data_IF_169739682490
#
_entry.id   IF_169739682490
#
_cell.length_a   1.000
_cell.length_b   1.000
_cell.length_c   1.000
_cell.angle_alpha   90.00
_cell.angle_beta   90.00
_cell.angle_gamma   90.00
#
_symmetry.space_group_name_H-M   'P 1'
#
loop_
_entity.id
_entity.type
_entity.pdbx_description
1 polymer ?
#
# COMPACT_ATOMS: atom_id res chain seq x y z
N UNK A 1 -3.21 -15.11 -46.73
CA UNK A 1 -3.03 -13.70 -47.07
C UNK A 1 -1.69 -13.27 -47.61
N UNK A 2 -1.48 -12.46 -49.06
CA UNK A 2 -0.50 -11.81 -49.41
C UNK A 2 -0.09 -10.78 -48.60
N UNK A 3 1.58 -10.70 -48.34
CA UNK A 3 2.19 -9.54 -47.33
C UNK A 3 1.80 -8.00 -48.33
N UNK A 4 1.42 -8.42 -49.73
CA UNK A 4 1.34 -6.96 -50.29
C UNK A 4 -0.29 -6.48 -50.17
N UNK A 5 -1.31 -7.49 -48.91
CA UNK A 5 -2.83 -6.59 -49.42
C UNK A 5 -2.65 -6.40 -47.84
N UNK A 6 -1.95 -6.20 -47.28
CA UNK A 6 -1.55 -6.11 -45.76
C UNK A 6 -2.00 -4.04 -45.79
N UNK A 7 -2.90 -3.18 -44.85
CA UNK A 7 -2.96 -2.37 -44.79
C UNK A 7 -2.03 -1.43 -44.17
N UNK A 8 -1.75 0.06 -44.85
CA UNK A 8 -0.61 1.03 -44.48
C UNK A 8 -1.04 0.95 -43.28
N UNK A 9 -0.12 1.84 -42.33
CA UNK A 9 0.07 1.97 -41.21
C UNK A 9 -0.93 3.27 -40.71
N UNK A 10 -1.27 4.17 -42.08
CA UNK A 10 -1.91 5.32 -41.63
C UNK A 10 -3.55 4.67 -41.31
N UNK A 11 -3.91 4.15 -42.41
CA UNK A 11 -4.97 3.45 -42.66
C UNK A 11 -5.34 2.38 -41.59
N UNK A 12 -4.82 1.73 -41.10
CA UNK A 12 -4.77 1.08 -39.58
C UNK A 12 -5.15 2.07 -38.92
N UNK A 13 -4.58 2.88 -38.47
CA UNK A 13 -4.09 3.83 -37.40
C UNK A 13 -5.37 4.89 -37.75
N UNK A 14 -6.22 4.95 -38.55
CA UNK A 14 -7.21 6.08 -38.71
C UNK A 14 -8.45 4.76 -38.67
N UNK A 15 -8.40 3.61 -38.93
CA UNK A 15 -9.40 3.20 -38.42
C UNK A 15 -9.86 2.60 -37.05
N UNK A 16 -9.09 2.35 -36.32
CA UNK A 16 -8.44 2.23 -34.91
C UNK A 16 -9.26 3.56 -34.33
N UNK A 17 -8.95 4.96 -34.75
CA UNK A 17 -9.15 6.17 -34.08
C UNK A 17 -10.57 6.41 -33.83
N UNK A 18 -11.18 5.46 -34.62
CA UNK A 18 -12.82 5.67 -34.58
C UNK A 18 -12.98 4.74 -32.94
N UNK A 19 -12.93 3.80 -32.95
CA UNK A 19 -12.84 2.69 -31.85
C UNK A 19 -12.39 3.32 -30.61
N UNK A 20 -10.88 3.65 -30.37
CA UNK A 20 -10.23 4.39 -29.30
C UNK A 20 -9.66 5.74 -29.20
N UNK A 21 -10.30 6.38 -27.83
CA UNK A 21 -10.00 7.47 -27.45
C UNK A 21 -8.19 7.06 -26.71
N UNK A 22 -7.28 6.96 -27.47
CA UNK A 22 -5.82 7.30 -27.46
C UNK A 22 -5.18 7.99 -27.99
N UNK A 23 -3.99 8.17 -27.89
CA UNK A 23 -3.23 9.82 -28.31
C UNK A 23 -3.02 8.92 -29.88
N UNK A 24 -2.77 9.76 -30.88
CA UNK A 24 -2.36 9.37 -32.57
C UNK A 24 -1.42 8.71 -32.45
N UNK A 25 -0.51 9.71 -31.68
CA UNK A 25 1.25 8.44 -31.78
C UNK A 25 1.18 7.18 -31.22
N UNK A 26 -0.04 6.40 -30.31
CA UNK A 26 -0.16 5.42 -29.72
C UNK A 26 -0.81 4.51 -31.04
N UNK A 27 -1.62 4.86 -31.75
CA UNK A 27 -2.40 3.98 -32.63
C UNK A 27 -1.76 4.17 -33.81
N UNK A 28 -0.19 4.88 -34.23
CA UNK A 28 0.47 4.54 -35.56
C UNK A 28 1.34 3.58 -34.81
N UNK A 29 1.77 3.90 -33.71
CA UNK A 29 3.02 2.86 -33.21
C UNK A 29 2.51 0.94 -32.94
N UNK A 30 0.94 1.16 -32.93
CA UNK A 30 0.32 -0.34 -32.33
C UNK A 30 0.20 -1.03 -33.31
N UNK A 31 -0.59 0.10 -34.99
CA UNK A 31 -0.34 -0.42 -35.91
C UNK A 31 0.78 -0.95 -36.86
N UNK A 32 1.53 0.17 -36.78
CA UNK A 32 3.42 -0.34 -36.99
C UNK A 32 3.34 -2.20 -36.86
N UNK A 33 3.48 -2.03 -34.98
CA UNK A 33 3.75 -3.09 -34.70
C UNK A 33 2.90 -4.41 -35.10
N UNK A 34 1.56 -4.47 -35.23
CA UNK A 34 0.69 -5.53 -35.82
C UNK A 34 0.59 -5.86 -36.90
N UNK A 35 1.13 -4.61 -38.29
CA UNK A 35 1.12 -5.08 -39.37
C UNK A 35 2.82 -5.70 -39.54
N UNK A 36 3.71 -5.35 -38.61
CA UNK A 36 4.95 -6.27 -38.79
C UNK A 36 4.87 -7.45 -38.27
N UNK A 37 4.13 -7.39 -37.17
CA UNK A 37 3.68 -9.35 -36.79
C UNK A 37 2.75 -9.85 -37.89
N UNK A 38 1.80 -9.18 -38.41
CA UNK A 38 1.27 -10.31 -38.53
C UNK A 38 1.85 -10.73 -40.64
N UNK A 39 3.02 -9.59 -40.63
CA UNK A 39 4.06 -10.27 -42.31
C UNK A 39 4.72 -11.06 -41.87
N UNK A 40 5.62 -11.14 -40.57
CA UNK A 40 6.15 -12.45 -40.00
C UNK A 40 5.23 -13.82 -40.05
N UNK A 41 3.92 -13.31 -39.43
CA UNK A 41 3.19 -14.69 -39.49
C UNK A 41 2.80 -15.15 -40.55
N UNK A 42 2.54 -14.31 -41.60
CA UNK A 42 2.53 -14.41 -43.13
C UNK A 42 3.20 -15.36 -43.85
N UNK A 43 4.54 -14.88 -43.62
CA UNK A 43 5.80 -15.49 -44.07
C UNK A 43 6.01 -16.93 -43.12
N UNK A 44 5.64 -17.20 -42.24
CA UNK A 44 5.69 -18.50 -41.30
C UNK A 44 4.42 -19.26 -41.44
N UNK A 45 3.21 -18.97 -42.57
CA UNK A 45 2.74 -19.75 -42.95
C UNK A 45 1.02 -20.03 -41.78
N UNK A 46 0.98 -18.90 -40.86
CA UNK A 46 0.37 -18.18 -40.12
C UNK A 46 -0.29 -17.33 -39.70
N UNK A 47 -0.80 -16.81 -41.00
CA UNK A 47 -1.70 -15.16 -41.49
C UNK A 47 -2.55 -15.32 -40.22
N UNK A 48 -2.25 -13.85 -40.12
CA UNK A 48 -3.07 -12.91 -38.94
C UNK A 48 -3.40 -11.72 -39.01
N UNK A 49 -4.51 -11.40 -39.00
CA UNK A 49 -5.27 -10.15 -38.95
C UNK A 49 -4.49 -9.00 -38.44
N UNK A 50 -3.98 -8.06 -38.87
CA UNK A 50 -3.32 -7.10 -38.01
C UNK A 50 -3.98 -6.38 -37.24
N UNK A 51 -5.47 -6.12 -38.03
CA UNK A 51 -6.54 -5.32 -37.20
C UNK A 51 -6.77 -6.04 -35.61
N UNK A 52 -7.09 -7.02 -35.71
CA UNK A 52 -7.18 -8.09 -34.12
C UNK A 52 -5.78 -7.82 -33.55
N UNK A 53 -4.97 -7.84 -34.11
CA UNK A 53 -3.90 -7.79 -33.63
C UNK A 53 -3.46 -6.30 -32.87
N UNK A 54 -3.87 -5.04 -33.40
CA UNK A 54 -4.01 -3.90 -33.05
C UNK A 54 -4.85 -3.61 -32.00
N UNK A 55 -5.93 -4.24 -32.23
CA UNK A 55 -7.45 -4.04 -31.25
C UNK A 55 -7.31 -4.28 -30.25
N UNK A 56 -6.80 -5.51 -30.45
CA UNK A 56 -5.91 -6.66 -28.86
C UNK A 56 -5.51 -5.97 -27.63
N UNK A 57 -3.94 -5.39 -28.37
CA UNK A 57 -2.87 -4.49 -27.66
C UNK A 57 -3.98 -2.59 -27.37
N UNK A 58 -4.50 -2.44 -27.76
CA UNK A 58 -5.23 -1.19 -27.78
C UNK A 58 -5.92 -1.46 -26.48
N UNK A 59 -6.65 -2.60 -26.82
CA UNK A 59 -8.14 -3.08 -26.01
C UNK A 59 -7.00 -3.26 -23.84
N UNK A 60 -5.95 -4.08 -24.09
CA UNK A 60 -5.00 -4.29 -23.05
C UNK A 60 -4.50 -2.89 -22.40
N UNK A 61 -4.07 -2.20 -22.99
CA UNK A 61 -3.43 -0.64 -22.97
C UNK A 61 -4.53 0.29 -22.05
N UNK A 62 -5.62 0.19 -22.85
CA UNK A 62 -7.11 1.05 -22.42
C UNK A 62 -7.09 0.35 -21.30
N UNK A 63 -7.03 -0.88 -20.83
CA UNK A 63 -7.73 -1.38 -19.81
C UNK A 63 -6.46 -1.21 -18.47
N UNK A 64 -5.01 -0.71 -18.78
CA UNK A 64 -4.08 -0.77 -17.84
C UNK A 64 -3.89 0.78 -17.51
N UNK A 65 -5.03 1.64 -18.30
CA UNK A 65 -4.90 3.07 -17.72
C UNK A 65 -5.56 3.46 -16.64
N UNK A 66 -4.60 3.97 -15.60
CA UNK A 66 -4.75 4.15 -14.24
C UNK A 66 -6.55 5.08 -14.20
N UNK A 67 -7.07 4.86 -13.53
CA UNK A 67 -8.47 5.35 -13.42
C UNK A 67 -8.95 4.89 -12.05
N UNK A 68 -10.20 5.23 -11.87
CA UNK A 68 -10.87 5.40 -10.18
C UNK A 68 -12.10 3.79 -10.30
N UNK A 69 -12.15 3.43 -9.32
CA UNK A 69 -12.67 1.87 -9.14
C UNK A 69 -13.75 2.09 -7.73
N UNK A 70 -14.33 1.26 -7.99
CA UNK A 70 -15.27 1.21 -6.71
C UNK A 70 -14.56 -0.02 -6.14
N UNK A 71 -14.53 0.04 -4.91
CA UNK A 71 -13.20 -1.44 -4.17
C UNK A 71 -14.62 -2.34 -3.14
N UNK A 72 -15.34 -3.05 -4.22
CA UNK A 72 -16.48 -4.03 -3.27
C UNK A 72 -15.99 -5.45 -2.93
N UNK A 73 -14.43 -5.61 -2.83
CA UNK A 73 -13.77 -7.04 -2.93
C UNK A 73 -14.07 -7.25 -0.95
N UNK A 74 -14.07 -6.30 -0.21
CA UNK A 74 -14.05 -6.64 1.40
C UNK A 74 -12.98 -6.72 1.59
N UNK A 75 -11.70 -6.19 1.06
CA UNK A 75 -10.10 -5.97 1.23
C UNK A 75 -9.89 -4.70 1.33
N UNK A 76 -9.94 -3.95 3.23
CA UNK A 76 -10.04 -2.49 2.83
C UNK A 76 -8.48 -1.78 2.36
N UNK A 77 -7.79 -2.33 2.86
CA UNK A 77 -6.44 -2.05 2.20
C UNK A 77 -5.84 -3.12 0.97
N UNK A 78 -6.45 -3.00 0.04
CA UNK A 78 -6.36 -3.84 -1.33
C UNK A 78 -5.17 -3.63 -2.25
N UNK A 79 -4.12 -4.31 -2.04
CA UNK A 79 -2.93 -4.09 -2.79
C UNK A 79 -3.18 -3.55 -3.68
N UNK A 80 -3.36 -4.51 -4.77
CA UNK A 80 -3.90 -4.26 -6.29
C UNK A 80 -4.39 -2.55 -6.45
N UNK A 81 -5.34 -2.51 -5.70
CA UNK A 81 -6.13 -1.56 -5.91
C UNK A 81 -5.53 0.21 -5.19
N UNK A 82 -4.27 0.18 -5.09
CA UNK A 82 -3.90 1.48 -4.53
C UNK A 82 -4.01 1.20 -2.52
N UNK A 83 -4.33 0.38 -1.86
CA UNK A 83 -4.64 0.01 -0.33
C UNK A 83 -5.22 0.94 -0.10
N UNK A 84 -4.79 2.10 1.28
CA UNK A 84 -5.40 3.19 1.83
C UNK A 84 -6.20 4.19 0.66
N UNK A 85 -7.47 4.20 0.98
CA UNK A 85 -8.09 5.53 -0.32
C UNK A 85 -7.51 6.54 1.00
N UNK A 86 -7.15 7.56 0.28
CA UNK A 86 -6.70 8.75 0.38
C UNK A 86 -7.81 10.07 0.80
N UNK A 87 -7.42 11.38 1.82
CA UNK A 87 -8.32 12.57 1.78
C UNK A 87 -7.87 13.04 0.25
N UNK A 88 -8.95 13.60 -0.20
CA UNK A 88 -8.30 14.56 -1.13
C UNK A 88 -7.56 16.13 -0.21
N UNK A 89 -6.69 16.03 -1.30
CA UNK A 89 -6.39 17.35 -0.52
C UNK A 89 -5.91 18.36 -1.73
N UNK A 90 -6.18 19.72 -1.61
CA UNK A 90 -5.69 20.88 -2.46
C UNK A 90 -4.32 20.81 -2.70
N UNK A 91 -3.87 20.46 -4.10
CA UNK A 91 -2.36 20.65 -4.58
C UNK A 91 -1.99 22.13 -5.32
N UNK A 92 -1.80 23.17 -4.93
CA UNK A 92 -1.39 24.46 -5.41
C UNK A 92 -0.78 24.19 -6.44
N UNK A 93 -0.94 25.13 -8.06
CA UNK A 93 0.11 24.83 -9.05
C UNK A 93 1.74 25.30 -8.92
N UNK A 94 1.53 26.24 -7.66
CA UNK A 94 3.24 26.77 -7.39
C UNK A 94 3.16 27.02 -5.79
N UNK A 95 3.57 26.22 -4.89
CA UNK A 95 3.84 25.98 -3.47
C UNK A 95 5.34 26.67 -2.69
N UNK A 96 5.27 26.94 -1.66
CA UNK A 96 6.59 26.93 -0.91
C UNK A 96 7.20 25.75 -0.16
N UNK A 97 6.99 24.79 -1.22
CA UNK A 97 7.99 23.92 -1.23
C UNK A 97 9.04 23.92 -0.18
N UNK A 98 9.68 24.07 -0.96
CA UNK A 98 11.33 24.61 -0.41
C UNK A 98 11.46 25.77 -0.43
N UNK A 99 10.78 27.10 0.06
CA UNK A 99 10.37 28.38 -0.05
C UNK A 99 10.33 28.79 1.43
N UNK A 100 11.15 29.48 2.11
CA UNK A 100 10.51 30.51 3.51
C UNK A 100 9.74 31.44 3.24
N UNK A 101 8.54 31.39 3.37
CA UNK A 101 7.67 32.41 3.45
C UNK A 101 8.05 34.15 3.98
N UNK A 102 8.64 34.10 4.92
CA UNK A 102 9.50 34.82 6.33
C UNK A 102 10.10 35.74 5.54
N UNK A 103 11.48 34.72 5.60
CA UNK A 103 13.08 35.42 5.14
C UNK A 103 13.27 35.22 3.75
N UNK A 104 11.97 34.68 2.62
CA UNK A 104 12.45 34.83 0.88
C UNK A 104 13.47 33.99 0.64
N UNK A 105 13.97 33.01 1.55
CA UNK A 105 14.96 32.12 1.48
C UNK A 105 14.84 30.95 1.24
N UNK A 106 15.75 30.06 1.17
CA UNK A 106 15.18 28.54 0.68
C UNK A 106 15.02 27.83 2.37
N UNK A 107 14.04 27.29 2.15
CA UNK A 107 13.27 26.73 2.93
C UNK A 107 13.65 25.29 3.29
N UNK A 108 13.00 24.30 4.32
CA UNK A 108 13.48 22.80 4.58
C UNK A 108 12.25 22.09 3.94
N UNK A 109 12.52 21.37 2.79
CA UNK A 109 11.53 20.76 2.47
C UNK A 109 10.55 20.05 3.26
N UNK A 110 9.19 19.65 3.81
CA UNK A 110 8.26 19.27 4.60
C UNK A 110 8.52 19.46 5.89
N UNK A 111 9.39 20.81 5.96
CA UNK A 111 9.44 21.40 7.81
C UNK A 111 8.04 20.76 8.46
N UNK A 112 7.11 22.20 7.82
CA UNK A 112 5.49 21.50 8.99
C UNK A 112 5.50 20.33 8.69
N UNK A 113 5.01 19.20 7.86
CA UNK A 113 4.60 18.03 7.79
C UNK A 113 5.64 17.14 8.70
N UNK A 114 7.19 16.97 8.57
CA UNK A 114 7.63 16.82 9.70
C UNK A 114 7.44 16.72 10.75
N UNK A 115 7.61 18.72 11.54
CA UNK A 115 7.01 18.29 13.00
C UNK A 115 5.74 18.12 13.32
N UNK A 116 4.71 17.99 12.68
CA UNK A 116 2.95 17.44 12.26
C UNK A 116 3.77 16.17 13.31
N UNK A 117 4.04 15.31 12.06
CA UNK A 117 4.53 13.67 12.46
C UNK A 117 5.12 13.48 13.78
N UNK A 118 6.42 14.10 14.23
CA UNK A 118 6.94 13.98 15.31
C UNK A 118 5.75 14.67 16.23
N UNK A 119 5.69 15.57 16.74
CA UNK A 119 4.57 16.12 17.67
C UNK A 119 3.06 15.08 17.81
N UNK A 120 2.87 14.26 16.76
CA UNK A 120 1.60 13.42 16.90
C UNK A 120 2.25 12.27 17.59
N UNK A 121 3.32 11.84 17.11
CA UNK A 121 3.36 10.66 17.81
C UNK A 121 4.99 10.58 19.03
N UNK A 122 4.93 11.59 19.60
CA UNK A 122 5.86 12.25 20.81
C UNK A 122 7.53 11.76 20.26
N UNK A 123 7.97 11.92 18.93
CA UNK A 123 9.40 11.91 18.67
C UNK A 123 10.22 13.17 18.88
N UNK A 124 11.46 12.95 18.65
CA UNK A 124 12.05 14.46 18.91
C UNK A 124 12.11 15.02 17.29
N UNK A 125 11.83 13.95 16.45
CA UNK A 125 12.23 14.62 14.95
C UNK A 125 11.41 13.27 13.65
N UNK A 126 11.16 13.76 12.59
CA UNK A 126 10.27 12.80 11.61
C UNK A 126 11.27 13.09 10.24
N UNK A 127 10.94 12.30 9.39
CA UNK A 127 11.17 12.25 8.11
C UNK A 127 10.37 11.33 7.25
N UNK A 128 10.31 11.95 5.72
CA UNK A 128 9.11 11.23 5.06
C UNK A 128 9.88 11.36 3.67
N UNK A 129 9.74 10.04 3.25
CA UNK A 129 10.34 9.51 2.26
C UNK A 129 9.15 8.66 1.14
N UNK A 130 9.65 7.91 0.04
CA UNK A 130 8.55 7.48 -0.80
C UNK A 130 7.45 6.25 -0.41
N UNK A 131 8.34 5.24 -0.07
CA UNK A 131 7.51 4.39 0.50
C UNK A 131 8.60 3.74 1.70
N UNK A 132 8.43 3.28 2.56
CA UNK A 132 8.45 2.50 3.59
C UNK A 132 9.88 1.46 3.37
N UNK A 133 9.91 0.54 1.93
CA UNK A 133 11.24 -0.01 2.01
C UNK A 133 12.44 0.79 1.66
N UNK A 134 11.89 2.22 1.25
CA UNK A 134 12.88 3.49 0.89
C UNK A 134 13.13 3.80 2.49
N UNK A 135 12.19 3.81 3.35
CA UNK A 135 13.05 4.41 4.78
C UNK A 135 13.75 3.03 5.29
N UNK A 136 13.57 2.01 5.22
CA UNK A 136 14.49 1.01 6.07
C UNK A 136 15.55 1.24 4.77
N UNK A 137 15.62 1.02 3.24
CA UNK A 137 17.18 0.99 2.83
C UNK A 137 17.86 2.47 3.11
N UNK A 138 17.32 3.65 3.73
CA UNK A 138 17.66 4.71 3.95
C UNK A 138 18.20 4.60 5.82
N UNK A 139 17.70 3.74 6.37
CA UNK A 139 18.05 3.95 8.10
C UNK A 139 19.18 3.15 7.74
N UNK A 140 19.29 2.10 7.25
CA UNK A 140 20.24 0.77 6.87
C UNK A 140 21.34 1.91 6.60
N UNK A 141 21.42 2.36 5.31
CA UNK A 141 22.71 2.65 4.78
C UNK A 141 22.72 4.16 5.25
N UNK A 142 22.76 4.54 6.02
CA UNK A 142 22.69 5.80 7.03
C UNK A 142 23.51 5.52 8.63
N UNK A 143 22.68 4.75 9.25
CA UNK A 143 23.34 4.51 10.94
C UNK A 143 24.21 2.87 11.13
N UNK A 144 23.67 2.32 9.87
CA UNK A 144 24.79 1.34 9.96
C UNK A 144 26.06 1.71 9.19
N UNK A 145 25.91 2.44 8.18
CA UNK A 145 27.18 2.64 7.03
C UNK A 145 27.26 1.65 5.88
N UNK A 146 28.39 2.16 5.44
CA UNK A 146 28.49 0.72 4.03
C UNK A 146 29.62 -0.18 5.08
N UNK A 147 29.57 -0.93 4.25
CA UNK A 147 29.70 -2.57 5.39
C UNK A 147 29.59 -2.71 6.77
N UNK A 148 28.50 -2.08 7.71
CA UNK A 148 27.83 -1.85 8.43
C UNK A 148 27.46 -3.15 8.67
N UNK A 149 27.12 -3.97 10.19
CA UNK A 149 26.60 -5.17 10.26
C UNK A 149 25.20 -4.88 11.14
N UNK A 150 24.32 -5.32 10.60
CA UNK A 150 22.81 -5.27 11.16
C UNK A 150 22.55 -6.99 11.37
N UNK A 151 22.48 -6.96 13.25
CA UNK A 151 21.57 -8.05 13.53
C UNK A 151 20.20 -8.17 12.97
N UNK A 152 19.67 -8.96 13.16
CA UNK A 152 18.22 -9.44 12.48
C UNK A 152 17.77 -10.93 12.98
N UNK A 153 16.42 -10.57 13.21
CA UNK A 153 15.81 -11.98 13.72
C UNK A 153 16.05 -13.06 12.71
N UNK A 154 16.75 -13.93 12.43
CA UNK A 154 15.92 -15.07 11.16
C UNK A 154 14.41 -15.16 10.96
N UNK A 155 13.90 -15.42 11.96
CA UNK A 155 12.60 -15.41 11.64
C UNK A 155 11.52 -13.64 11.05
N UNK A 156 12.57 -12.91 11.10
CA UNK A 156 11.96 -11.78 10.65
C UNK A 156 12.56 -11.38 9.15
N UNK A 157 13.47 -12.31 8.30
CA UNK A 157 13.72 -12.44 7.26
C UNK A 157 12.76 -12.16 6.10
N UNK A 158 11.32 -11.18 6.24
CA UNK A 158 10.17 -11.31 5.17
C UNK A 158 10.34 -11.27 3.89
N UNK A 159 9.24 -11.78 3.04
CA UNK A 159 9.54 -11.46 1.65
C UNK A 159 7.67 -10.97 1.51
N UNK A 160 7.78 -9.57 1.25
CA UNK A 160 6.19 -9.13 1.07
C UNK A 160 5.90 -9.26 -0.65
N UNK A 161 4.95 -8.71 -0.90
CA UNK A 161 4.40 -8.62 -2.40
C UNK A 161 5.01 -7.86 -3.39
N UNK A 162 5.37 -8.23 -4.42
CA UNK A 162 6.23 -8.30 -5.81
C UNK A 162 7.65 -8.98 -5.83
N UNK A 163 7.41 -9.78 -4.86
CA UNK A 163 9.33 -10.60 -4.15
C UNK A 163 10.23 -9.52 -4.03
N UNK A 164 9.39 -8.62 -3.29
CA UNK A 164 10.49 -8.18 -2.25
C UNK A 164 10.92 -8.99 -0.75
N UNK A 165 12.48 -9.04 -0.75
CA UNK A 165 12.63 -9.68 0.16
C UNK A 165 13.90 -8.96 1.27
N UNK A 166 13.83 -8.48 2.27
CA UNK A 166 14.50 -7.84 3.07
C UNK A 166 16.14 -8.25 3.17
N UNK A 167 16.62 -9.56 3.01
CA UNK A 167 18.23 -9.61 2.97
C UNK A 167 18.54 -9.33 1.69
N UNK A 168 17.76 -9.10 0.32
CA UNK A 168 18.22 -8.56 -0.54
C UNK A 168 18.28 -6.99 -0.80
N UNK A 169 17.18 -6.36 0.11
CA UNK A 169 16.92 -4.92 0.60
C UNK A 169 18.27 -4.43 1.24
N UNK A 170 18.54 -5.51 2.42
CA UNK A 170 19.78 -5.38 3.14
C UNK A 170 21.04 -5.13 2.60
N UNK A 171 21.18 -6.24 1.33
CA UNK A 171 22.54 -5.95 0.58
C UNK A 171 22.76 -5.04 -0.29
N UNK A 172 21.25 -4.64 -1.04
CA UNK A 172 21.48 -3.13 -1.32
C UNK A 172 21.34 -1.96 -0.79
N UNK A 173 21.66 -1.92 0.48
CA UNK A 173 21.83 -0.73 1.56
C UNK A 173 23.07 -0.77 1.44
N UNK A 174 23.88 -1.61 1.36
CA UNK A 174 25.69 -2.08 1.63
C UNK A 174 25.84 -2.21 2.89
N UNK A 175 25.03 -3.18 3.96
CA UNK A 175 25.04 -3.81 4.63
C UNK A 175 25.16 -5.20 4.56
N UNK A 176 25.69 -5.72 6.18
CA UNK A 176 26.06 -6.96 6.18
C UNK A 176 24.71 -7.71 6.94
N UNK A 177 24.27 -8.84 6.86
CA UNK A 177 23.10 -9.22 7.27
C UNK A 177 23.91 -9.89 8.49
N UNK A 178 23.56 -9.87 9.75
CA UNK A 178 23.62 -10.66 10.91
C UNK A 178 22.23 -11.18 11.54
N UNK A 179 22.47 -13.12 10.70
CA UNK A 179 21.11 -13.66 11.20
C UNK A 179 21.49 -14.04 12.62
N UNK A 180 20.14 -14.06 13.30
CA UNK A 180 20.58 -14.60 14.44
C UNK A 180 19.12 -15.20 15.05
N UNK A 181 19.46 -16.14 16.11
CA UNK A 181 18.01 -17.39 16.35
C UNK A 181 17.61 -18.18 15.48
N UNK A 182 16.89 -18.74 15.35
CA UNK A 182 16.32 -19.46 14.05
C UNK A 182 14.63 -19.17 13.22
N UNK A 183 14.66 -19.58 12.53
CA UNK A 183 13.34 -19.55 11.73
C UNK A 183 11.73 -19.33 12.96
N UNK A 184 12.06 -20.13 13.36
CA UNK A 184 10.75 -20.11 14.81
C UNK A 184 11.12 -19.48 16.23
N UNK A 185 12.53 -19.56 16.37
CA UNK A 185 12.65 -18.88 17.47
C UNK A 185 13.56 -17.87 18.01
N UNK A 186 13.69 -16.87 18.31
CA UNK A 186 14.29 -15.75 18.40
C UNK A 186 14.38 -15.51 20.14
N UNK A 187 16.24 -15.31 21.16
CA UNK A 187 16.10 -14.93 22.00
C UNK A 187 17.20 -13.74 22.18
N UNK A 188 16.56 -12.93 23.02
CA UNK A 188 17.43 -11.76 23.40
C UNK A 188 19.12 -12.11 23.62
N UNK A 189 19.22 -13.37 24.12
CA UNK A 189 20.86 -13.89 24.38
C UNK A 189 20.84 -14.31 22.45
N UNK A 190 20.11 -14.64 21.28
CA UNK A 190 20.61 -14.93 20.10
C UNK A 190 21.29 -13.78 19.51
N UNK A 191 20.98 -12.29 19.96
CA UNK A 191 21.60 -11.28 19.54
C UNK A 191 22.83 -11.03 20.27
N UNK A 192 22.79 -11.11 21.53
CA UNK A 192 23.82 -10.56 22.37
C UNK A 192 25.14 -11.72 22.34
N UNK A 193 24.97 -12.66 22.01
CA UNK A 193 25.78 -13.76 21.00
C UNK A 193 26.47 -13.98 19.57
N UNK A 194 25.84 -12.65 19.02
CA UNK A 194 26.01 -12.34 17.83
C UNK A 194 27.91 -12.40 17.58
N UNK A 195 27.97 -12.87 16.30
CA UNK A 195 29.50 -12.77 16.14
C UNK A 195 30.09 -11.38 15.74
N UNK A 196 31.08 -10.82 16.54
CA UNK A 196 31.86 -9.61 16.39
C UNK A 196 30.78 -8.21 16.36
N UNK A 197 31.12 -7.36 16.31
CA UNK A 197 30.56 -5.77 16.72
C UNK A 197 29.44 -5.83 16.11
N UNK A 198 27.92 -5.48 15.99
CA UNK A 198 26.99 -5.10 15.01
C UNK A 198 26.84 -3.60 15.12
N UNK A 199 26.67 -2.67 13.91
CA UNK A 199 26.33 -1.08 13.54
C UNK A 199 25.02 -0.91 13.66
N UNK A 200 24.47 -1.99 13.77
CA UNK A 200 22.22 -1.83 14.28
C UNK A 200 22.12 -2.79 14.52
N UNK A 201 20.68 -2.95 15.50
CA UNK A 201 19.89 -4.14 15.55
C UNK A 201 19.11 -3.86 15.01
N UNK A 202 18.15 -4.54 14.05
CA UNK A 202 16.91 -4.11 12.98
C UNK A 202 15.55 -5.41 13.61
N UNK A 203 14.65 -4.77 14.16
CA UNK A 203 13.55 -5.80 14.11
C UNK A 203 12.27 -5.63 13.51
N UNK A 204 12.04 -6.39 12.93
CA UNK A 204 10.52 -6.22 11.60
C UNK A 204 9.55 -6.94 12.12
N UNK A 205 8.56 -6.35 12.14
CA UNK A 205 7.52 -6.45 12.06
C UNK A 205 6.79 -7.59 11.53
N UNK A 206 6.39 -8.44 10.88
CA UNK A 206 5.86 -9.68 10.80
C UNK A 206 4.40 -9.38 9.58
N UNK A 207 4.24 -7.85 9.23
CA UNK A 207 2.69 -7.37 8.60
C UNK A 207 2.08 -8.19 7.89
N UNK A 208 2.33 -9.26 7.64
CA UNK A 208 1.66 -9.93 5.76
C UNK A 208 1.69 -11.37 6.38
N UNK A 209 2.26 -11.72 7.20
CA UNK A 209 2.07 -13.81 7.49
C UNK A 209 2.41 -13.34 9.45
N UNK A 210 1.55 -14.47 9.59
CA UNK A 210 1.87 -15.43 10.85
C UNK A 210 2.65 -16.65 10.84
N UNK A 211 3.16 -16.49 12.29
CA UNK A 211 4.07 -17.76 12.29
C UNK A 211 3.24 -18.76 13.54
N UNK A 212 2.39 -19.68 13.78
CA UNK A 212 1.89 -20.60 14.55
C UNK A 212 2.29 -22.11 15.26
N UNK A 213 2.42 -21.79 16.36
CA UNK A 213 3.02 -23.32 16.88
C UNK A 213 4.02 -22.66 17.78
N UNK A 214 5.17 -23.70 17.84
CA UNK A 214 6.50 -23.40 18.94
C UNK A 214 7.40 -22.63 18.75
N UNK A 215 6.88 -21.27 18.47
CA UNK A 215 7.53 -19.77 18.06
C UNK A 215 7.61 -19.36 19.34
N UNK A 216 8.69 -18.34 19.34
CA UNK A 216 9.34 -17.19 20.47
C UNK A 216 10.26 -16.84 19.62
N UNK A 217 9.53 -14.92 19.92
CA UNK A 217 10.34 -13.83 19.37
C UNK A 217 10.84 -12.79 20.52
N UNK A 218 11.54 -11.82 20.43
CA UNK A 218 12.06 -11.08 21.38
C UNK A 218 11.00 -10.19 21.00
N UNK A 219 10.23 -9.23 21.98
CA UNK A 219 8.92 -7.93 22.07
C UNK A 219 10.19 -6.84 21.84
N UNK A 220 9.27 -6.40 21.26
CA UNK A 220 10.00 -4.40 21.02
C UNK A 220 10.27 -3.66 22.68
N UNK A 221 8.99 -4.18 23.68
CA UNK A 221 9.48 -4.20 24.71
C UNK A 221 10.88 -4.53 25.55
N UNK A 222 11.66 -5.64 24.60
CA UNK A 222 12.73 -5.97 24.80
C UNK A 222 14.22 -5.72 24.66
N UNK A 223 13.91 -4.97 22.96
CA UNK A 223 14.87 -5.05 22.10
C UNK A 223 15.71 -3.23 22.32
N UNK A 224 15.23 -2.65 23.01
CA UNK A 224 16.33 -1.58 23.60
C UNK A 224 17.25 -2.18 24.56
N UNK A 225 17.08 -3.16 25.52
CA UNK A 225 18.04 -3.74 26.01
C UNK A 225 19.20 -4.34 25.61
N UNK A 226 18.66 -5.49 24.38
CA UNK A 226 19.44 -5.60 23.14
C UNK A 226 19.97 -4.72 23.12
N UNK A 227 20.14 -3.62 22.38
CA UNK A 227 20.73 -3.18 21.59
C UNK A 227 21.76 -2.25 22.36
N UNK A 228 21.68 -1.71 23.35
CA UNK A 228 22.23 -1.11 24.33
C UNK A 228 23.38 -2.23 24.78
N UNK A 229 22.81 -3.64 25.12
CA UNK A 229 24.17 -4.23 25.46
C UNK A 229 25.01 -4.59 24.43
N UNK A 230 24.71 -4.11 23.34
CA UNK A 230 25.51 -4.22 21.86
C UNK A 230 26.32 -2.75 21.29
N UNK A 231 25.64 -1.64 22.31
CA UNK A 231 26.17 -0.37 21.90
C UNK A 231 25.48 -0.02 20.40
N UNK A 232 24.43 -0.73 20.29
CA UNK A 232 24.10 -0.14 18.58
C UNK A 232 22.31 0.58 18.68
N UNK A 233 22.32 1.19 17.54
CA UNK A 233 21.08 1.42 18.09
C UNK A 233 19.84 0.71 17.47
N UNK A 234 18.62 1.00 18.00
CA UNK A 234 18.00 0.28 17.84
C UNK A 234 16.89 0.70 16.63
N UNK A 235 16.54 0.19 15.48
CA UNK A 235 15.86 0.30 14.41
C UNK A 235 14.65 -0.42 14.65
N UNK A 236 13.04 -0.13 14.79
CA UNK A 236 11.97 -0.64 14.42
C UNK A 236 11.29 -0.38 13.49
N UNK A 237 11.71 -1.50 12.46
CA UNK A 237 10.21 -1.67 11.53
C UNK A 237 9.03 -2.31 11.37
N UNK A 238 8.00 -2.01 11.96
CA UNK A 238 6.52 -1.79 12.24
C UNK A 238 5.51 -2.19 10.97
N UNK A 239 6.11 -1.42 10.27
CA UNK A 239 5.67 -1.38 8.77
C UNK A 239 4.28 -1.51 8.40
N UNK A 240 2.87 -1.62 9.52
CA UNK A 240 1.26 -1.51 9.19
C UNK A 240 1.04 -0.06 10.00
N UNK A 241 1.67 0.86 9.96
CA UNK A 241 1.23 2.46 10.40
C UNK A 241 0.19 2.80 11.43
N UNK A 242 0.11 1.97 12.14
CA UNK A 242 -0.85 2.28 13.36
C UNK A 242 -0.19 2.66 14.36
N UNK A 243 -0.54 3.76 14.38
CA UNK A 243 -0.19 5.47 15.83
C UNK A 243 0.18 4.82 16.93
N UNK A 244 -1.32 4.54 16.99
CA UNK A 244 -0.97 4.38 18.60
C UNK A 244 -2.25 2.77 18.72
N UNK A 245 -1.58 1.59 19.47
CA UNK A 245 -2.54 0.37 20.09
C UNK A 245 -2.93 0.43 20.38
N UNK A 246 -3.67 1.34 21.25
CA UNK A 246 -4.64 2.08 22.16
C UNK A 246 -6.11 2.59 21.22
N UNK A 247 -5.23 2.39 19.95
CA UNK A 247 -6.86 3.71 18.54
C UNK A 247 -7.80 4.41 19.46
N UNK A 248 -6.76 5.73 19.68
CA UNK A 248 -8.00 6.45 20.53
C UNK A 248 -9.46 6.81 19.83
N UNK A 249 -8.80 7.08 18.84
CA UNK A 249 -10.08 7.43 17.46
C UNK A 249 -11.29 6.80 17.00
N UNK A 250 -11.12 5.56 17.94
CA UNK A 250 -12.26 4.35 17.99
C UNK A 250 -13.17 4.57 18.91
N UNK A 251 -14.40 5.07 18.69
CA UNK A 251 -15.05 4.66 19.66
C UNK A 251 -15.36 3.28 20.22
N UNK A 252 -14.86 3.15 21.67
CA UNK A 252 -15.29 1.99 22.54
C UNK A 252 -14.03 1.45 22.66
N UNK A 253 -12.59 2.14 22.14
CA UNK A 253 -11.10 1.17 21.96
C UNK A 253 -10.89 0.61 21.15
N UNK A 254 -9.83 -0.29 20.98
CA UNK A 254 -9.07 -0.59 19.99
C UNK A 254 -9.64 -2.47 19.83
N UNK A 255 -10.44 -2.36 17.92
CA UNK A 255 -11.22 -3.53 18.00
C UNK A 255 -10.46 -4.65 17.97
N UNK A 256 -10.57 -5.85 17.93
CA UNK A 256 -10.19 -6.60 18.27
C UNK A 256 -9.23 -7.75 17.14
N UNK A 257 -9.61 -7.09 16.15
CA UNK A 257 -8.66 -7.36 15.05
C UNK A 257 -7.45 -6.68 15.31
N UNK A 258 -7.40 -5.12 15.84
CA UNK A 258 -6.11 -5.03 16.08
C UNK A 258 -4.99 -5.55 17.44
N UNK A 259 -5.72 -6.40 17.78
CA UNK A 259 -4.90 -7.60 18.59
C UNK A 259 -3.43 -7.51 18.72
N UNK A 260 -2.62 -7.52 19.45
CA UNK A 260 -0.84 -7.68 19.10
C UNK A 260 -0.09 -6.68 17.57
N UNK A 261 -1.11 -6.01 17.54
CA UNK A 261 -0.52 -4.82 16.32
C UNK A 261 0.39 -3.83 16.88
N UNK A 262 1.64 -3.61 16.56
CA UNK A 262 2.48 -2.89 17.33
C UNK A 262 2.22 -1.09 16.69
N UNK A 263 1.79 -0.35 18.41
CA UNK A 263 1.81 0.73 17.44
C UNK A 263 3.15 1.57 17.03
N UNK A 264 3.27 2.96 17.29
CA UNK A 264 4.05 3.63 16.77
C UNK A 264 5.00 4.42 17.83
N UNK A 265 4.06 4.82 18.61
CA UNK A 265 3.75 5.74 20.19
C UNK A 265 4.54 4.46 20.90
N UNK A 266 3.69 3.32 21.24
CA UNK A 266 4.08 2.67 21.90
C UNK A 266 5.51 1.77 21.64
N UNK A 267 6.47 2.35 20.67
CA UNK A 267 7.43 0.93 20.25
C UNK A 267 8.55 2.32 20.31
N UNK A 268 7.85 3.72 20.49
CA UNK A 268 9.05 4.79 20.70
C UNK A 268 9.31 5.02 22.54
N UNK A 269 8.24 4.58 23.05
CA UNK A 269 8.18 4.50 24.06
C UNK A 269 9.03 3.46 24.94
N UNK A 270 9.12 2.09 24.73
CA UNK A 270 9.88 1.41 24.55
C UNK A 270 11.13 1.50 24.95
N UNK A 271 11.78 2.68 23.75
CA UNK A 271 12.87 3.12 23.28
C UNK A 271 13.50 3.17 22.54
N UNK A 272 12.62 2.76 20.88
CA UNK A 272 13.90 2.64 19.71
C UNK A 272 14.29 3.98 19.76
N UNK A 273 15.28 3.61 18.79
CA UNK A 273 15.74 5.33 18.36
C UNK A 273 15.31 5.75 17.12
N UNK A 274 14.91 4.79 16.03
CA UNK A 274 14.56 4.96 14.85
C UNK A 274 12.94 4.05 14.71
N UNK A 275 11.73 4.69 14.65
CA UNK A 275 10.56 3.75 14.01
C UNK A 275 10.06 4.06 12.92
N UNK A 276 10.64 2.99 11.55
CA UNK A 276 9.62 2.96 10.39
C UNK A 276 8.61 2.22 10.04
N UNK A 277 7.55 2.91 9.13
CA UNK A 277 6.01 2.54 8.99
C UNK A 277 5.80 3.41 7.27
N UNK A 278 4.64 2.45 7.19
CA UNK A 278 4.21 2.65 5.49
C UNK A 278 3.13 4.18 6.23
N UNK A 279 2.79 4.54 5.04
CA UNK A 279 1.21 5.44 5.21
C UNK A 279 0.58 4.85 4.26
N UNK A 280 0.20 4.02 3.53
CA UNK A 280 -0.69 3.78 2.59
C UNK A 280 -1.42 2.66 3.88
N UNK A 281 -1.58 1.94 4.82
CA UNK A 281 -1.92 1.09 5.86
C UNK A 281 -2.85 1.78 6.37
N UNK A 282 -2.92 1.28 7.89
CA UNK A 282 -3.44 1.62 9.01
C UNK A 282 -3.49 2.87 9.03
N UNK A 283 -2.33 3.56 8.75
CA UNK A 283 -2.23 4.98 9.03
C UNK A 283 -3.52 5.87 8.16
N UNK A 284 -3.96 5.54 7.13
CA UNK A 284 -4.78 5.59 6.29
C UNK A 284 -4.54 6.68 5.17
N UNK A 285 -3.64 7.02 4.92
CA UNK A 285 -2.62 7.82 4.15
C UNK A 285 -2.50 7.72 2.68
N UNK A 286 -1.68 8.32 2.12
CA UNK A 286 -0.75 7.99 0.69
C UNK A 286 0.30 7.11 0.94
N UNK A 287 0.51 6.50 0.25
CA UNK A 287 2.17 5.77 -0.05
C UNK A 287 2.93 6.43 0.72
N UNK A 288 4.07 6.66 1.54
CA UNK A 288 5.01 6.91 2.04
C UNK A 288 5.93 5.84 3.19
N UNK A 289 7.31 6.50 3.19
CA UNK A 289 7.82 5.45 4.32
C UNK A 289 8.40 6.33 5.12
N UNK A 290 7.59 6.88 6.69
CA UNK A 290 8.00 7.44 7.70
C UNK A 290 8.99 7.14 8.51
N UNK A 291 10.02 7.43 8.91
CA UNK A 291 10.55 7.63 9.97
C UNK A 291 10.71 8.34 11.47
N UNK A 292 11.11 7.89 12.37
CA UNK A 292 10.11 8.76 13.80
C UNK A 292 11.35 8.43 14.60
N UNK A 293 12.18 9.22 15.75
CA UNK A 293 12.79 8.99 16.49
C UNK A 293 13.66 10.12 17.49
N UNK A 294 14.69 9.78 17.65
CA UNK A 294 15.87 10.72 17.82
C UNK A 294 16.13 11.53 17.10
N UNK A 295 16.04 12.68 17.20
CA UNK A 295 17.18 14.17 16.29
C UNK A 295 17.99 13.74 15.46
N UNK A 296 19.23 13.33 15.97
CA UNK A 296 20.59 12.59 15.49
C UNK A 296 20.29 11.66 14.49
N UNK A 297 19.85 10.94 14.61
CA UNK A 297 19.32 9.89 14.07
C UNK A 297 18.52 10.08 12.46
N UNK A 298 17.22 10.70 12.67
CA UNK A 298 16.87 11.41 11.37
C UNK A 298 17.61 12.56 10.74
N UNK A 299 18.30 13.21 11.81
CA UNK A 299 19.08 13.66 11.02
C UNK A 299 19.97 13.50 9.86
N UNK A 300 20.94 12.45 10.59
CA UNK A 300 21.75 11.59 9.73
C UNK A 300 21.14 11.30 8.18
N UNK A 301 19.98 10.67 8.64
CA UNK A 301 19.48 9.92 7.40
C UNK A 301 19.02 11.44 6.32
N UNK A 302 18.43 11.98 7.40
CA UNK A 302 18.10 13.25 6.00
C UNK A 302 19.22 13.71 5.36
N UNK A 303 20.41 13.71 6.13
CA UNK A 303 21.96 13.94 5.44
C UNK A 303 22.38 13.40 4.57
N UNK A 304 21.94 11.54 4.66
CA UNK A 304 22.17 11.11 3.56
C UNK A 304 21.98 11.38 2.02
N UNK A 305 23.16 11.19 0.70
CA UNK A 305 22.73 11.47 -0.18
C UNK A 305 21.68 10.87 -1.05
N UNK A 306 21.39 9.33 -0.70
CA UNK A 306 20.41 8.93 -1.25
C UNK A 306 18.80 9.42 -0.46
N UNK A 307 18.47 9.72 0.23
CA UNK A 307 17.37 10.48 0.84
C UNK A 307 16.88 11.47 -0.20
N UNK A 308 17.79 11.98 -0.91
CA UNK A 308 17.28 13.46 -2.41
C UNK A 308 16.65 12.73 -3.04
N UNK A 309 17.51 11.14 -3.52
CA UNK A 309 16.01 10.04 -4.50
C UNK A 309 14.82 9.77 -4.28
N UNK A 310 14.91 9.62 -2.61
CA UNK A 310 13.85 9.37 -2.33
C UNK A 310 12.71 10.20 -1.98
N UNK A 311 12.71 11.39 -2.08
CA UNK A 311 12.14 12.63 -1.60
C UNK A 311 10.31 12.88 -2.22
N UNK A 312 9.97 12.42 -1.35
CA UNK A 312 8.20 12.95 -1.67
C UNK A 312 7.48 13.90 -2.19
N UNK A 313 7.12 13.84 -3.36
CA UNK A 313 6.02 15.26 -4.34
C UNK A 313 5.26 16.18 -2.98
N UNK A 314 4.83 17.28 -3.82
CA UNK A 314 4.07 18.18 -3.46
C UNK A 314 2.48 17.38 -3.23
N UNK A 315 1.88 16.53 -3.64
CA UNK A 315 0.36 15.99 -3.81
C UNK A 315 0.70 15.19 -2.30
N UNK A 316 1.68 13.88 -2.57
CA UNK A 316 2.16 13.30 -1.34
C UNK A 316 2.32 14.10 0.01
N UNK A 317 3.04 14.98 -0.02
CA UNK A 317 2.89 16.22 0.90
C UNK A 317 1.38 16.31 1.44
N UNK A 318 0.97 17.36 0.99
CA UNK A 318 -0.41 17.60 0.91
C UNK A 318 -1.41 16.36 1.56
N UNK A 319 -1.67 15.23 1.29
CA UNK A 319 -2.22 14.33 1.19
C UNK A 319 -2.02 14.18 2.89
N UNK A 320 -0.61 13.50 3.16
CA UNK A 320 -0.03 13.08 4.45
C UNK A 320 -0.64 14.59 5.45
N UNK A 321 -0.10 15.40 4.76
CA UNK A 321 -0.06 16.93 6.07
C UNK A 321 -1.55 16.27 6.38
N UNK A 322 -2.42 16.12 5.29
CA UNK A 322 -4.25 16.33 6.30
C UNK A 322 -4.16 15.04 6.95
N UNK A 323 -3.72 13.86 6.75
CA UNK A 323 -3.62 12.91 7.55
C UNK A 323 -3.23 12.99 8.64
N UNK A 324 -2.43 13.57 9.10
CA UNK A 324 -1.72 14.02 10.24
C UNK A 324 -2.39 15.12 10.92
N UNK A 325 -3.31 15.75 10.29
CA UNK A 325 -4.11 16.88 10.63
C UNK A 325 -5.26 16.76 11.74
N UNK A 326 -5.93 15.00 11.06
CA UNK A 326 -6.55 14.98 10.81
C UNK A 326 -6.46 14.01 12.93
N UNK A 327 -5.46 13.18 12.38
CA UNK A 327 -4.55 12.38 13.79
C UNK A 327 -4.87 13.57 15.09
N UNK A 328 -3.60 14.82 14.69
CA UNK A 328 -3.76 15.60 15.69
C UNK A 328 -5.15 16.49 15.98
N UNK A 329 -5.90 16.51 15.42
CA UNK A 329 -7.12 17.77 15.46
C UNK A 329 -8.07 16.27 16.45
N UNK A 330 -7.67 15.04 16.69
CA UNK A 330 -8.78 13.96 16.90
C UNK A 330 -9.62 13.47 15.97
N UNK A 331 -9.47 14.17 14.91
CA UNK A 331 -10.35 13.79 14.04
C UNK A 331 -10.20 12.30 12.97
N UNK A 332 -9.21 11.45 13.33
CA UNK A 332 -8.64 10.36 12.51
C UNK A 332 -9.70 9.25 12.25
N UNK A 333 -11.26 9.02 13.29
CA UNK A 333 -12.00 8.56 12.80
C UNK A 333 -12.49 8.47 11.45
N UNK A 334 -12.31 9.83 10.65
CA UNK A 334 -13.11 10.29 9.56
C UNK A 334 -12.38 10.20 8.64
N UNK A 335 -10.98 9.71 8.99
CA UNK A 335 -9.95 8.97 7.43
C UNK A 335 -10.85 7.54 6.89
N UNK A 336 -10.85 7.69 5.46
CA UNK A 336 -11.64 6.79 5.15
C UNK A 336 -11.30 5.56 5.31
N UNK A 337 -10.10 4.77 6.08
CA UNK A 337 -9.73 2.98 5.96
C UNK A 337 -10.37 3.24 7.92
N UNK A 338 -10.32 4.56 8.55
CA UNK A 338 -11.22 3.71 9.75
C UNK A 338 -12.47 4.22 10.32
N UNK A 339 -12.91 5.02 8.86
CA UNK A 339 -14.61 5.02 8.79
C UNK A 339 -14.94 3.54 8.11
N UNK A 340 -14.14 2.79 6.98
CA UNK A 340 -14.79 1.54 6.47
C UNK A 340 -14.57 0.68 8.04
N UNK A 341 -13.59 0.48 8.56
CA UNK A 341 -12.77 -0.43 9.05
C UNK A 341 -13.73 -0.67 10.49
N UNK A 342 -14.17 0.89 11.33
CA UNK A 342 -15.00 0.92 12.08
C UNK A 342 -16.57 0.85 12.16
N UNK A 343 -16.98 0.84 10.80
CA UNK A 343 -18.34 0.81 10.34
C UNK A 343 -19.16 -0.73 11.81
N UNK A 344 -20.36 -0.02 11.94
CA UNK A 344 -20.74 -1.00 12.69
C UNK A 344 -21.64 -2.40 11.54
N UNK A 345 -21.78 -3.76 11.98
CA UNK A 345 -22.03 -4.46 10.90
C UNK A 345 -23.70 -4.09 10.44
N UNK A 346 -24.48 -3.64 11.16
CA UNK A 346 -25.83 -3.50 11.20
C UNK A 346 -25.88 -2.45 10.30
N UNK A 347 -24.89 -1.18 10.28
CA UNK A 347 -24.90 -0.26 9.25
C UNK A 347 -24.64 -0.79 7.89
N UNK A 348 -23.36 -1.72 7.53
CA UNK A 348 -23.36 -2.32 6.89
C UNK A 348 -24.15 -3.15 6.13
N UNK A 349 -25.12 -3.94 6.92
CA UNK A 349 -26.18 -4.78 6.37
C UNK A 349 -27.64 -3.49 5.89
N UNK A 350 -27.68 -2.30 6.46
CA UNK A 350 -28.76 -1.88 6.01
C UNK A 350 -28.10 -1.11 4.27
N UNK A 351 -26.90 -0.85 4.57
CA UNK A 351 -26.51 -0.18 2.88
C UNK A 351 -26.88 -1.63 2.36
N UNK A 352 -26.06 -2.41 2.31
CA UNK A 352 -26.42 -3.42 1.40
C UNK A 352 -28.01 -4.09 0.81
N UNK A 353 -29.18 -4.22 1.55
CA UNK A 353 -30.19 -3.68 1.37
C UNK A 353 -30.61 -2.73 0.80
N UNK A 354 -30.33 -1.82 0.85
CA UNK A 354 -30.50 -0.68 0.03
C UNK A 354 -30.17 -0.57 -1.25
N UNK A 355 -28.81 -1.09 -1.34
CA UNK A 355 -28.32 -1.36 -2.86
C UNK A 355 -29.13 -2.29 -3.39
N UNK A 356 -29.10 -3.42 -3.11
CA UNK A 356 -30.32 -4.51 -3.42
C UNK A 356 -30.99 -4.04 -4.10
N UNK A 357 -32.02 -3.51 -2.75
CA UNK A 357 -33.46 -3.14 -3.17
C UNK A 357 -33.28 -2.29 -4.43
N UNK A 358 -32.43 -1.80 -4.31
CA UNK A 358 -32.21 -0.35 -5.38
C UNK A 358 -32.29 -0.74 -6.93
N UNK A 359 -30.93 -1.88 -6.96
CA UNK A 359 -30.67 -2.78 -8.04
C UNK A 359 -31.71 -3.81 -8.80
N UNK A 360 -32.96 -3.62 -7.91
CA UNK A 360 -33.41 -4.97 -7.98
C UNK A 360 -33.00 -6.35 -8.80
N UNK A 361 -31.75 -6.68 -8.40
CA UNK A 361 -30.83 -7.54 -9.16
C UNK A 361 -31.18 -8.89 -7.99
N UNK A 362 -30.89 -10.04 -8.65
CA UNK A 362 -31.24 -11.17 -7.66
C UNK A 362 -29.87 -12.01 -7.07
N UNK A 363 -30.06 -11.57 -5.94
CA UNK A 363 -28.91 -12.21 -4.66
C UNK A 363 -29.70 -12.19 -3.18
N UNK A 364 -28.56 -12.97 -2.45
CA UNK A 364 -28.92 -13.02 -0.89
C UNK A 364 -27.62 -11.93 -0.12
N UNK A 365 -28.00 -11.96 1.20
CA UNK A 365 -27.31 -10.94 2.21
C UNK A 365 -26.97 -13.00 2.74
N UNK A 366 -25.30 -12.69 3.20
CA UNK A 366 -25.18 -13.59 3.73
C UNK A 366 -24.08 -13.31 4.66
N UNK A 367 -23.89 -14.45 5.72
CA UNK A 367 -22.90 -13.91 6.80
C UNK A 367 -21.31 -13.65 6.11
N UNK A 368 -20.58 -13.38 6.28
CA UNK A 368 -19.20 -12.70 5.60
C UNK A 368 -18.15 -12.63 6.44
N UNK A 369 -17.00 -12.07 6.12
CA UNK A 369 -16.21 -10.98 6.47
C UNK A 369 -15.21 -9.76 5.61
N UNK A 370 -14.79 -9.35 6.23
CA UNK A 370 -14.22 -8.08 5.81
C UNK A 370 -12.33 -8.27 6.17
N UNK A 371 -11.22 -7.83 5.34
CA UNK A 371 -9.99 -7.89 5.61
C UNK A 371 -9.41 -6.74 5.58
N UNK A 372 -9.21 -6.04 6.59
CA UNK A 372 -8.29 -4.59 7.29
C UNK A 372 -6.94 -4.55 5.86
N UNK A 373 -6.55 -5.67 5.42
CA UNK A 373 -5.39 -6.16 4.75
C UNK A 373 -4.44 -6.68 4.52
N UNK A 374 -4.39 -7.00 3.10
CA UNK A 374 -3.60 -8.14 3.13
C UNK A 374 -1.97 -8.20 3.33
N UNK A 375 -1.77 -6.95 3.59
CA UNK A 375 -0.28 -6.43 4.10
C UNK A 375 -0.25 -5.69 5.45
N UNK A 376 -1.37 -6.15 6.56
CA UNK A 376 -1.95 -5.61 8.12
C UNK A 376 -2.21 -6.76 8.46
N UNK A 377 -2.23 -6.97 9.61
CA UNK A 377 -2.85 -7.64 10.77
C UNK A 377 -3.35 -9.24 10.53
N UNK A 378 -2.67 -10.02 10.13
CA UNK A 378 -2.89 -10.90 9.15
C UNK A 378 -3.50 -12.07 9.59
N UNK A 379 -4.43 -12.41 8.87
CA UNK A 379 -5.45 -13.69 9.63
C UNK A 379 -6.72 -13.17 10.37
N UNK A 380 -6.62 -12.00 10.52
CA UNK A 380 -7.51 -11.24 11.39
C UNK A 380 -8.75 -10.61 10.00
N UNK A 381 -10.08 -11.04 10.41
CA UNK A 381 -11.28 -10.68 9.92
C UNK A 381 -11.95 -9.78 10.63
N UNK A 382 -12.92 -8.79 10.12
CA UNK A 382 -13.85 -8.13 10.06
C UNK A 382 -15.12 -8.55 9.95
N UNK A 383 -15.98 -9.24 11.02
CA UNK A 383 -17.31 -9.91 10.52
C UNK A 383 -18.38 -8.58 9.75
N UNK A 384 -18.66 -9.05 8.75
CA UNK A 384 -19.36 -8.36 7.57
C UNK A 384 -20.55 -9.02 6.80
N UNK A 385 -21.62 -8.43 7.08
CA UNK A 385 -22.82 -8.93 5.88
C UNK A 385 -21.99 -8.68 4.63
N UNK A 386 -22.11 -9.80 3.49
CA UNK A 386 -21.46 -9.44 2.27
C UNK A 386 -23.20 -9.92 1.47
N UNK A 387 -22.98 -9.05 0.13
CA UNK A 387 -24.27 -9.45 -1.22
C UNK A 387 -23.67 -10.84 -1.73
N UNK A 388 -24.00 -11.67 -1.84
CA UNK A 388 -24.12 -13.01 -2.75
C UNK A 388 -24.89 -12.75 -3.73
N UNK A 389 -24.11 -12.84 -5.25
CA UNK A 389 -24.74 -12.56 -6.40
C UNK A 389 -25.09 -13.89 -6.88
N UNK A 390 -26.24 -13.97 -7.43
CA UNK A 390 -27.05 -15.59 -7.90
C UNK A 390 -26.46 -15.33 -9.73
N UNK A 391 -25.87 -16.33 -10.61
CA UNK A 391 -25.52 -16.65 -11.92
C UNK A 391 -24.34 -16.79 -11.90
N UNK A 392 -23.68 -16.78 -13.30
CA UNK A 392 -22.43 -16.75 -13.64
C UNK A 392 -21.13 -16.05 -12.81
N UNK A 393 -20.49 -16.58 -12.20
CA UNK A 393 -19.26 -15.89 -11.40
C UNK A 393 -18.83 -15.11 -12.20
N UNK A 394 -18.27 -15.77 -13.53
CA UNK A 394 -17.06 -14.81 -14.63
C UNK A 394 -18.18 -14.04 -14.99
N UNK A 395 -19.41 -14.16 -15.46
CA UNK A 395 -20.48 -13.08 -16.10
C UNK A 395 -21.15 -12.08 -15.23
N UNK A 396 -21.64 -12.16 -14.07
CA UNK A 396 -21.37 -11.20 -13.17
C UNK A 396 -20.24 -10.47 -12.62
N UNK A 397 -19.26 -11.29 -12.50
CA UNK A 397 -18.23 -10.32 -12.20
C UNK A 397 -17.36 -9.38 -13.55
N UNK A 398 -17.47 -9.93 -14.74
CA UNK A 398 -17.22 -9.19 -15.91
C UNK A 398 -18.48 -8.30 -15.93
N UNK A 399 -19.18 -8.17 -15.50
CA UNK A 399 -20.24 -7.35 -15.88
C UNK A 399 -20.33 -5.87 -15.19
N UNK A 400 -19.45 -6.59 -13.95
CA UNK A 400 -19.28 -5.82 -12.77
C UNK A 400 -18.31 -4.31 -13.54
N UNK A 401 -17.02 -5.47 -13.21
CA UNK A 401 -15.67 -5.13 -13.76
C UNK A 401 -15.79 -3.85 -15.07
N UNK A 402 -16.98 -4.54 -16.05
CA UNK A 402 -17.07 -3.53 -17.36
C UNK A 402 -17.82 -2.18 -17.23
N UNK A 403 -18.67 -1.89 -15.75
CA UNK A 403 -18.91 -1.10 -15.43
C UNK A 403 -18.42 0.61 -15.31
N UNK A 404 -18.87 1.23 -15.62
CA UNK A 404 -17.93 3.05 -15.86
C UNK A 404 -18.52 3.75 -14.17
N UNK A 405 -17.79 4.01 -13.21
CA UNK A 405 -16.61 3.23 -12.83
C UNK A 405 -16.94 2.07 -12.50
N UNK A 406 -15.74 1.29 -12.96
CA UNK A 406 -15.45 -0.55 -12.81
C UNK A 406 -15.98 -0.80 -11.19
N UNK A 407 -16.85 -1.49 -10.84
CA UNK A 407 -17.08 -1.94 -9.37
C UNK A 407 -16.07 -3.58 -9.21
N UNK A 408 -14.90 -3.41 -8.49
CA UNK A 408 -14.35 -4.63 -8.00
C UNK A 408 -15.12 -5.79 -7.29
N UNK A 409 -15.88 -6.81 -7.66
CA UNK A 409 -16.27 -7.42 -6.70
C UNK A 409 -15.45 -8.93 -6.29
N UNK A 410 -15.57 -9.23 -4.93
CA UNK A 410 -14.96 -10.74 -4.50
C UNK A 410 -15.45 -12.14 -5.74
N UNK A 411 -14.61 -12.75 -5.71
CA UNK A 411 -15.00 -14.56 -6.61
C UNK A 411 -14.63 -15.40 -5.85
N UNK A 412 -15.58 -16.13 -4.88
CA UNK A 412 -15.08 -17.31 -4.66
C UNK A 412 -15.83 -18.81 -4.25
N UNK A 413 -15.42 -19.36 -4.66
CA UNK A 413 -17.08 -20.71 -4.23
C UNK A 413 -18.19 -20.80 -6.01
N UNK A 414 -17.50 -20.42 -6.61
CA UNK A 414 -18.69 -19.94 -7.91
C UNK A 414 -19.51 -19.20 -7.93
N UNK A 415 -19.47 -18.10 -6.98
CA UNK A 415 -20.29 -16.79 -6.79
C UNK A 415 -19.20 -15.67 -7.19
N UNK A 416 -19.94 -14.63 -6.90
CA UNK A 416 -19.77 -13.34 -7.21
C UNK A 416 -19.78 -12.49 -5.93
N UNK A 417 -19.56 -11.57 -4.83
CA UNK A 417 -19.54 -11.05 -3.67
C UNK A 417 -18.92 -9.79 -3.83
N UNK A 418 -20.30 -9.05 -3.69
CA UNK A 418 -19.92 -7.95 -3.34
C UNK A 418 -20.13 -7.53 -1.44
N UNK A 419 -19.40 -6.41 -1.00
CA UNK A 419 -18.65 -6.59 0.41
C UNK A 419 -18.93 -4.70 0.52
N UNK A 420 -19.73 -4.30 0.93
CA UNK A 420 -19.99 -2.64 1.26
C UNK A 420 -19.00 -1.84 2.12
N UNK A 421 -18.31 -2.83 2.98
CA UNK A 421 -17.77 -2.27 3.62
C UNK A 421 -16.28 -1.33 3.50
N UNK A 422 -16.04 -2.82 2.37
CA UNK A 422 -14.96 -1.51 1.19
C UNK A 422 -15.16 -0.46 0.52
N UNK A 423 -16.43 -0.13 0.33
CA UNK A 423 -17.15 0.45 -0.91
C UNK A 423 -17.61 1.91 0.23
N UNK A 424 -16.84 3.11 -0.21
CA UNK A 424 -17.34 4.79 0.24
C UNK A 424 -18.66 4.73 -0.03
N UNK A 425 -19.29 5.40 1.56
CA UNK A 425 -21.07 5.70 1.17
C UNK A 425 -21.77 6.16 -0.01
N UNK A 426 -20.51 6.69 -0.22
CA UNK A 426 -20.88 8.10 -1.29
C UNK A 426 -20.83 7.19 -2.48
N UNK A 427 -20.64 6.18 -2.78
CA UNK A 427 -20.38 5.39 -3.74
C UNK A 427 -21.23 4.44 -4.18
N UNK A 428 -22.54 4.08 -3.00
CA UNK A 428 -23.24 3.07 -2.78
C UNK A 428 -24.49 2.84 -4.02
N UNK A 429 -24.53 4.26 -4.78
CA UNK A 429 -25.49 4.46 -6.12
C UNK A 429 -24.87 3.86 -6.85
N UNK A 430 -23.67 3.77 -7.52
CA UNK A 430 -23.07 3.78 -8.52
C UNK A 430 -22.40 1.78 -8.49
N UNK A 431 -22.60 1.44 -7.03
CA UNK A 431 -22.91 -0.49 -6.54
C UNK A 431 -24.43 -0.60 -7.23
N UNK A 432 -25.75 0.24 -6.53
CA UNK A 432 -26.61 -0.06 -7.10
C UNK A 432 -26.88 -0.09 -8.66
N UNK A 433 -26.25 0.90 -9.27
CA UNK A 433 -26.32 0.93 -10.93
C UNK A 433 -25.84 -0.27 -11.44
N UNK A 434 -24.10 -0.49 -10.92
CA UNK A 434 -24.07 -1.17 -11.85
C UNK A 434 -24.31 -2.92 -11.20
N UNK A 435 -24.86 -3.16 -10.65
CA UNK A 435 -25.85 -4.30 -9.64
C UNK A 435 -27.01 -4.28 -11.02
N UNK A 436 -27.58 -3.08 -11.41
CA UNK A 436 -29.10 -3.57 -12.11
C UNK A 436 -28.65 -3.63 -13.49
N UNK A 437 -27.43 -3.96 -14.14
CA UNK A 437 -27.10 -3.92 -15.30
C UNK A 437 -26.87 -5.63 -15.50
N UNK A 438 -26.91 -6.38 -14.06
CA UNK A 438 -27.00 -7.72 -14.62
C UNK A 438 -28.50 -8.69 -14.73
#
# INVERSE_FOLDING_TARGET
MDPRDLPSVDALAGDLAGEFDVPRSLLITTARRAIDEAREATQSGSPVDPATIAADRLHALASSRLRGVVNATGVLLHTNLGRAPTVGADVPRASNLEFDLETGTRGRRSAYLNALIASTVGAEAALVVNNNAGALFLALAALAGRDGRVAVSRGELIEIGGSFRLPDLMAASGVHLVEVGTTNRTRASDFTSAPGTVEAVLKVHPSNYRVEGFTEDVPFSEMPSVAESLGAPFIADVGSGLLDSNAPWVTGGPPAWLADEPGVQQTLDYGADVVLFSGDKLLGGPQAGVAVGGATFIERMAMHPIARALRINSPTIAMLTATFEAYASGAAASLPFWTMATAPAEVIETRTTAVLEASGTAGALVDGASLPGAGSVPGLTIPTPVLRLDGREEHVWRSLADFEPPVIAARRDGAAFVNLRSVHPDEDSIVAAALAGI
#
